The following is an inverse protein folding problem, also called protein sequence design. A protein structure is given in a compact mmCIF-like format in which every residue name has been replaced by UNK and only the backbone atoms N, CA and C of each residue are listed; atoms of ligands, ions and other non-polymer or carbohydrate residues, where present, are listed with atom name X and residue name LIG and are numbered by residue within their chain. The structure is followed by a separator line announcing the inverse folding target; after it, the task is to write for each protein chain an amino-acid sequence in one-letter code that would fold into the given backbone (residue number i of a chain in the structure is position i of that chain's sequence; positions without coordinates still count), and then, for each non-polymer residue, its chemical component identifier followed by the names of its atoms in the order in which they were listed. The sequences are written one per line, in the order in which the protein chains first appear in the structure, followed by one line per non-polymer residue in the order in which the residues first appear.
data_IF_658868319979
#
_entry.id   IF_658868319979
#
_cell.length_a   1.000
_cell.length_b   1.000
_cell.length_c   1.000
_cell.angle_alpha   90.00
_cell.angle_beta   90.00
_cell.angle_gamma   90.00
#
_symmetry.space_group_name_H-M   'P 1'
#
loop_
_entity.id
_entity.type
_entity.pdbx_description
1 polymer ?
#
# COMPACT_ATOMS: atom_id res chain seq x y z
N UNK A 1 -19.94 22.83 -4.02
CA UNK A 1 -18.86 23.85 -5.04
C UNK A 1 -17.49 23.47 -3.50
N UNK A 2 -16.65 22.32 -4.00
CA UNK A 2 -15.86 21.99 -3.09
C UNK A 2 -15.05 23.28 -3.33
N UNK A 3 -13.90 23.70 -2.36
CA UNK A 3 -13.49 24.74 -2.32
C UNK A 3 -11.79 24.28 -2.49
N UNK A 4 -11.09 25.19 -3.12
CA UNK A 4 -9.44 24.91 -3.40
C UNK A 4 -8.71 24.09 -1.86
N UNK A 5 -9.05 24.96 -0.89
CA UNK A 5 -8.34 24.76 0.55
C UNK A 5 -8.72 23.38 0.81
N UNK A 6 -9.83 22.89 0.62
CA UNK A 6 -10.35 21.21 1.36
C UNK A 6 -9.64 19.70 0.71
N UNK A 7 -9.53 19.90 -0.92
CA UNK A 7 -8.90 19.22 -1.14
C UNK A 7 -7.67 19.48 -1.14
N UNK A 8 -6.86 20.27 -0.75
CA UNK A 8 -5.54 20.09 0.12
C UNK A 8 -4.95 19.73 0.90
N UNK A 9 -6.04 20.17 2.05
CA UNK A 9 -5.82 19.44 3.56
C UNK A 9 -6.09 17.72 3.47
N UNK A 10 -6.95 17.52 2.80
CA UNK A 10 -7.13 16.26 2.77
C UNK A 10 -6.35 15.57 1.91
N UNK A 11 -5.58 15.85 0.62
CA UNK A 11 -4.18 15.12 0.57
C UNK A 11 -2.46 15.24 1.49
N UNK A 12 -3.09 16.36 2.39
CA UNK A 12 -2.29 16.20 2.90
C UNK A 12 -2.18 15.37 3.96
N UNK A 13 -3.05 15.03 4.78
CA UNK A 13 -3.24 14.30 5.73
C UNK A 13 -3.25 12.97 5.00
N UNK A 14 -3.77 12.52 3.66
CA UNK A 14 -3.70 11.36 3.09
C UNK A 14 -2.25 11.09 2.81
N UNK A 15 -1.05 11.77 2.39
CA UNK A 15 0.41 11.89 2.36
C UNK A 15 0.92 11.67 3.98
N UNK A 16 0.38 12.16 4.91
CA UNK A 16 0.89 11.66 6.42
C UNK A 16 0.55 10.56 6.69
N UNK A 17 -0.59 10.58 6.58
CA UNK A 17 -1.54 8.82 6.93
C UNK A 17 -0.29 7.65 6.15
N UNK A 18 -0.22 8.30 4.90
CA UNK A 18 0.80 7.14 4.16
C UNK A 18 2.50 7.37 5.02
N UNK A 19 3.03 8.07 5.00
CA UNK A 19 4.42 8.24 5.39
C UNK A 19 4.29 7.95 6.54
N UNK A 20 3.41 8.13 7.78
CA UNK A 20 3.39 7.77 9.07
C UNK A 20 3.28 5.89 9.21
N UNK A 21 2.20 5.74 9.06
CA UNK A 21 1.23 4.50 9.10
C UNK A 21 1.46 3.38 8.29
N UNK A 22 1.18 4.00 6.93
CA UNK A 22 0.88 2.82 6.06
C UNK A 22 2.24 2.52 5.52
N UNK A 23 2.89 3.04 5.13
CA UNK A 23 4.37 2.75 4.46
C UNK A 23 5.67 2.03 5.42
N UNK A 24 5.46 2.19 6.69
CA UNK A 24 6.53 1.38 7.64
C UNK A 24 6.03 0.22 8.05
N UNK A 25 4.22 -0.26 8.03
CA UNK A 25 3.66 -1.31 8.00
C UNK A 25 3.74 -2.30 6.99
N UNK A 26 3.84 -1.55 5.49
CA UNK A 26 3.64 -2.38 4.71
C UNK A 26 5.42 -2.75 4.24
N UNK A 27 6.35 -2.05 4.82
CA UNK A 27 7.21 -2.36 4.37
C UNK A 27 8.06 -3.47 5.57
N UNK A 28 7.23 -3.07 6.86
CA UNK A 28 7.62 -4.53 7.89
C UNK A 28 6.20 -5.72 7.84
N UNK A 29 6.09 -5.59 6.76
CA UNK A 29 5.05 -6.74 6.12
C UNK A 29 6.06 -7.56 4.68
N UNK A 30 6.60 -6.31 3.86
CA UNK A 30 7.58 -6.87 3.26
C UNK A 30 8.27 -7.89 3.32
N UNK A 31 9.26 -7.25 4.74
CA UNK A 31 10.41 -8.19 5.61
C UNK A 31 10.22 -9.49 5.71
N UNK A 32 8.70 -9.65 6.33
CA UNK A 32 8.23 -10.64 6.67
C UNK A 32 7.93 -11.69 5.21
N UNK A 33 7.29 -11.28 4.68
CA UNK A 33 6.87 -12.01 3.33
C UNK A 33 8.64 -12.66 2.04
N UNK A 34 9.53 -11.40 2.39
CA UNK A 34 10.67 -12.02 1.71
C UNK A 34 11.43 -12.96 2.73
N UNK A 35 11.10 -13.29 3.69
CA UNK A 35 11.95 -13.80 4.41
C UNK A 35 10.95 -15.20 4.47
N UNK A 36 10.23 -15.18 3.86
CA UNK A 36 9.24 -16.55 3.53
C UNK A 36 8.35 -16.88 4.63
N UNK A 37 7.71 -15.75 5.01
CA UNK A 37 6.64 -16.05 5.91
C UNK A 37 5.02 -15.62 5.33
N UNK A 38 4.01 -16.13 5.49
CA UNK A 38 2.99 -16.56 4.87
C UNK A 38 2.26 -14.96 5.87
N UNK A 39 1.28 -14.53 4.64
CA UNK A 39 0.27 -13.36 5.40
C UNK A 39 -1.02 -13.39 6.24
N UNK A 40 -0.62 -13.08 7.62
CA UNK A 40 -2.08 -13.44 8.66
C UNK A 40 -3.52 -12.72 7.94
N UNK A 41 -4.51 -13.20 8.10
CA UNK A 41 -5.48 -12.82 8.08
C UNK A 41 -5.86 -11.10 8.31
N UNK A 42 -4.85 -10.58 9.25
CA UNK A 42 -4.74 -9.35 9.41
C UNK A 42 -4.07 -8.39 8.75
N UNK A 43 -2.85 -9.18 7.89
CA UNK A 43 -1.73 -8.95 7.04
C UNK A 43 -2.38 -8.63 5.80
N UNK A 44 -3.56 -9.32 5.34
CA UNK A 44 -4.16 -9.35 4.39
C UNK A 44 -5.46 -8.26 4.28
N UNK A 45 -6.07 -8.22 5.33
CA UNK A 45 -6.63 -7.04 5.73
C UNK A 45 -6.28 -5.67 5.41
N UNK A 46 -4.82 -5.12 6.22
CA UNK A 46 -4.32 -4.25 5.84
C UNK A 46 -3.77 -4.19 4.70
N UNK A 47 -4.05 -4.75 3.83
CA UNK A 47 -3.02 -4.52 2.33
C UNK A 47 -4.26 -4.66 1.45
N UNK A 48 -5.65 -5.10 1.94
CA UNK A 48 -6.79 -4.66 1.19
C UNK A 48 -7.34 -3.20 1.17
N UNK A 49 -7.50 -3.10 2.76
CA UNK A 49 -7.61 -1.41 2.89
C UNK A 49 -6.55 -0.35 2.44
N UNK A 50 -5.20 -0.51 2.35
CA UNK A 50 -4.20 0.14 1.61
C UNK A 50 -4.42 0.34 0.05
N UNK A 51 -4.68 -0.89 -0.55
CA UNK A 51 -5.13 -0.95 -2.03
C UNK A 51 -6.18 0.50 -2.17
N UNK A 52 -7.49 -0.43 -1.45
CA UNK A 52 -8.29 0.76 -1.66
C UNK A 52 -8.61 2.13 -1.23
N UNK A 53 -7.63 2.80 -0.02
CA UNK A 53 -7.03 3.73 0.04
C UNK A 53 -6.26 4.02 -0.92
N UNK A 54 -5.25 3.32 -1.40
CA UNK A 54 -4.33 3.90 -2.76
C UNK A 54 -5.46 4.56 -4.33
N UNK A 55 -6.56 3.39 -3.89
CA UNK A 55 -7.33 3.29 -5.30
C UNK A 55 -8.14 4.69 -5.29
N UNK A 56 -8.34 5.16 -4.52
CA UNK A 56 -9.27 6.53 -3.65
C UNK A 56 -8.38 7.45 -3.91
N UNK A 57 -7.33 8.00 -3.48
CA UNK A 57 -6.33 8.78 -3.88
C UNK A 57 -5.82 8.98 -5.43
N UNK A 58 -5.86 8.04 -6.25
CA UNK A 58 -5.51 7.79 -7.87
C UNK A 58 -6.00 9.93 -8.19
N UNK A 59 -6.80 10.25 -8.01
CA UNK A 59 -7.19 11.19 -8.61
C UNK A 59 -6.60 12.50 -7.75
N UNK A 60 -6.08 12.37 -6.43
CA UNK A 60 -5.14 13.80 -6.12
C UNK A 60 -3.72 13.27 -7.00
N UNK A 61 -2.66 11.82 -6.95
CA UNK A 61 -2.01 11.46 -8.03
C UNK A 61 -2.33 12.22 -9.37
N UNK A 62 -3.11 11.82 -9.81
CA UNK A 62 -3.82 12.61 -11.29
C UNK A 62 -3.54 13.92 -11.83
N UNK A 63 -3.99 14.90 -10.60
CA UNK A 63 -4.00 16.00 -10.18
C UNK A 63 -2.58 17.22 -9.74
N UNK A 64 -1.56 16.06 -9.52
CA UNK A 64 -0.78 16.61 -8.55
C UNK A 64 0.78 15.37 -9.15
N UNK A 65 1.47 16.13 -10.23
CA UNK A 65 2.90 15.28 -10.89
C UNK A 65 3.62 15.21 -10.35
N UNK A 66 3.78 15.57 -9.09
CA UNK A 66 4.52 15.73 -7.83
C UNK A 66 4.59 14.29 -7.09
N UNK A 67 3.31 13.76 -7.01
CA UNK A 67 3.06 12.83 -6.44
C UNK A 67 2.71 11.35 -7.22
N UNK A 68 3.41 11.85 -8.88
CA UNK A 68 3.80 10.29 -9.73
C UNK A 68 4.34 9.47 -9.50
N UNK A 69 5.66 9.87 -9.03
CA UNK A 69 6.76 8.80 -8.23
C UNK A 69 6.64 8.57 -7.42
N UNK A 70 6.18 8.96 -6.53
CA UNK A 70 5.73 8.61 -5.29
C UNK A 70 4.54 7.41 -5.69
N UNK A 71 3.39 7.65 -5.80
CA UNK A 71 2.06 6.68 -6.28
C UNK A 71 2.49 5.73 -6.83
N UNK A 72 3.88 5.62 -7.98
CA UNK A 72 4.62 4.41 -8.45
C UNK A 72 4.70 4.04 -7.69
N UNK A 73 6.09 4.25 -6.81
CA UNK A 73 6.52 3.56 -5.82
C UNK A 73 5.74 3.21 -4.44
N UNK A 74 4.67 3.25 -3.85
CA UNK A 74 3.78 2.74 -3.22
C UNK A 74 3.27 1.82 -4.25
N UNK A 75 2.26 1.35 -5.47
CA UNK A 75 1.66 0.58 -6.19
C UNK A 75 3.09 -0.29 -6.32
N UNK A 76 4.18 -0.15 -6.71
CA UNK A 76 5.11 -1.43 -6.72
C UNK A 76 5.49 -2.30 -5.46
N UNK A 77 5.41 -1.02 -4.27
CA UNK A 77 5.23 -1.77 -3.23
C UNK A 77 4.78 -2.44 -2.99
N UNK A 78 3.36 -2.36 -3.03
CA UNK A 78 2.11 -3.57 -2.72
C UNK A 78 2.35 -4.32 -3.77
N UNK A 79 2.64 -4.36 -5.35
CA UNK A 79 2.65 -5.27 -5.73
C UNK A 79 3.95 -6.94 -5.62
N UNK A 80 4.92 -5.90 -4.94
CA UNK A 80 6.11 -6.83 -4.53
C UNK A 80 5.40 -7.95 -3.47
N UNK A 81 4.84 -6.81 -2.63
CA UNK A 81 4.29 -7.90 -1.16
C UNK A 81 3.05 -9.14 -1.45
N UNK A 82 2.50 -8.73 -2.33
CA UNK A 82 1.21 -9.64 -2.69
C UNK A 82 1.98 -10.94 -4.07
N UNK A 83 3.16 -9.90 -4.77
CA UNK A 83 3.62 -11.61 -5.67
C UNK A 83 4.20 -12.43 -4.63
N UNK A 84 5.00 -12.24 -3.37
CA UNK A 84 6.09 -12.69 -2.63
C UNK A 84 5.17 -13.40 -1.73
N UNK A 85 3.97 -13.28 -0.98
CA UNK A 85 2.97 -13.60 -0.33
C UNK A 85 2.43 -14.52 -0.88
N UNK A 86 2.16 -14.35 -2.23
CA UNK A 86 1.60 -15.56 -2.83
C UNK A 86 2.69 -16.85 -3.53
N UNK A 87 3.49 -16.39 -3.52
CA UNK A 87 4.56 -17.31 -3.61
C UNK A 87 4.81 -18.13 -2.59
N UNK A 88 4.89 -17.70 -1.20
CA UNK A 88 5.06 -18.51 -0.15
C UNK A 88 3.67 -19.22 0.29
N UNK A 89 2.54 -18.54 -0.10
CA UNK A 89 1.26 -19.63 0.07
C UNK A 89 1.66 -21.01 -0.62
N UNK A 90 1.96 -20.96 -2.30
CA UNK A 90 2.14 -22.06 -2.97
C UNK A 90 3.47 -22.80 -1.91
N UNK A 91 4.26 -22.35 -1.63
CA UNK A 91 5.37 -23.27 -1.05
C UNK A 91 4.97 -23.87 -0.23
N UNK A 92 4.15 -23.38 0.58
CA UNK A 92 3.40 -23.90 2.18
C UNK A 92 2.64 -25.18 1.45
N UNK A 93 1.99 -25.08 0.58
CA UNK A 93 0.87 -25.84 0.23
C UNK A 93 1.61 -26.91 -0.72
N UNK A 94 2.46 -26.91 -1.35
CA UNK A 94 3.56 -28.31 -2.09
C UNK A 94 4.70 -28.34 -0.72
N UNK A 95 4.62 -28.18 -0.05
CA UNK A 95 5.37 -28.87 1.45
C UNK A 95 4.64 -29.46 2.37
N UNK A 96 3.39 -29.74 2.45
CA UNK A 96 2.54 -30.26 3.25
C UNK A 96 2.07 -31.63 2.28
#
# INVERSE_FOLDING_TARGET
MSHPSDDTATLQALLERLVKFRLPRAMSLKERVDAGERMSDTDIAFMKESLEDAQDAQHFVARHPELHALGAKVAQLYEEIVEKATENEKKAADGE
#
